data_IF_787242825033
#
_entry.id   IF_787242825033
#
_cell.length_a   1.000
_cell.length_b   1.000
_cell.length_c   1.000
_cell.angle_alpha   90.00
_cell.angle_beta   90.00
_cell.angle_gamma   90.00
#
_symmetry.space_group_name_H-M   'P 1'
#
loop_
_entity.id
_entity.type
_entity.pdbx_description
1 polymer ?
#
# COMPACT_ATOMS: atom_id res chain seq x y z
N UNK A 1 -2.46 1.50 -15.61
CA UNK A 1 -2.01 2.24 -14.66
C UNK A 1 -2.75 3.59 -13.45
N UNK A 2 -1.95 3.65 -12.10
CA UNK A 2 -2.77 4.07 -11.11
C UNK A 2 -4.01 5.12 -11.60
N UNK A 3 -3.30 5.99 -12.80
CA UNK A 3 -3.98 7.09 -13.12
C UNK A 3 -5.87 6.90 -13.51
N UNK A 4 -5.72 5.67 -14.12
CA UNK A 4 -6.48 4.92 -15.41
C UNK A 4 -7.52 4.23 -14.08
N UNK A 5 -7.03 3.83 -13.44
CA UNK A 5 -7.58 3.17 -12.08
C UNK A 5 -8.12 3.99 -11.53
N UNK A 6 -7.83 5.20 -11.32
CA UNK A 6 -8.24 6.62 -9.93
C UNK A 6 -9.63 7.14 -11.15
N UNK A 7 -9.52 7.52 -12.26
CA UNK A 7 -10.27 8.00 -13.61
C UNK A 7 -11.94 7.05 -13.39
N UNK A 8 -11.65 5.79 -13.91
CA UNK A 8 -12.69 4.93 -14.14
C UNK A 8 -13.19 4.61 -12.34
N UNK A 9 -12.71 4.82 -11.08
CA UNK A 9 -13.12 4.26 -10.14
C UNK A 9 -14.20 5.61 -9.96
N UNK A 10 -13.47 7.38 -10.56
CA UNK A 10 -14.07 8.58 -9.96
C UNK A 10 -15.11 8.58 -11.03
N UNK A 11 -15.33 8.28 -12.29
CA UNK A 11 -16.26 8.12 -13.43
C UNK A 11 -17.71 7.22 -12.90
N UNK A 12 -17.66 6.65 -11.74
CA UNK A 12 -18.73 5.18 -11.85
C UNK A 12 -19.53 5.86 -10.25
N UNK A 13 -18.76 7.42 -9.59
CA UNK A 13 -19.28 7.69 -8.36
C UNK A 13 -20.50 8.73 -9.21
N UNK A 14 -21.49 8.28 -8.88
CA UNK A 14 -23.00 8.95 -8.90
C UNK A 14 -23.18 10.36 -8.44
N UNK A 15 -22.40 10.40 -6.89
CA UNK A 15 -22.41 11.65 -6.11
C UNK A 15 -21.63 12.51 -6.51
N UNK A 16 -20.76 12.52 -7.95
CA UNK A 16 -20.59 13.64 -8.38
C UNK A 16 -21.24 14.14 -9.87
N UNK A 17 -22.10 13.51 -9.46
CA UNK A 17 -22.99 13.68 -10.91
C UNK A 17 -23.56 15.67 -11.31
N UNK A 18 -24.03 15.52 -9.68
CA UNK A 18 -25.17 16.79 -9.25
C UNK A 18 -23.66 18.25 -9.59
N UNK A 19 -22.57 18.20 -9.53
CA UNK A 19 -21.61 19.33 -9.28
C UNK A 19 -20.60 19.17 -10.72
N UNK A 20 -20.67 17.63 -11.33
CA UNK A 20 -19.30 18.29 -12.29
C UNK A 20 -20.43 18.20 -13.73
N UNK A 21 -19.69 19.31 -14.87
CA UNK A 21 -20.03 19.68 -15.97
C UNK A 21 -19.46 18.50 -16.63
N UNK A 22 -20.06 18.04 -17.91
CA UNK A 22 -20.16 16.97 -18.81
C UNK A 22 -19.18 17.36 -20.19
N UNK A 23 -18.23 16.16 -20.38
CA UNK A 23 -17.89 16.27 -21.50
C UNK A 23 -17.56 15.46 -21.99
N UNK A 24 -18.21 15.55 -23.42
CA UNK A 24 -19.00 14.23 -24.35
C UNK A 24 -19.96 13.62 -23.61
N UNK A 25 -19.62 12.58 -23.15
CA UNK A 25 -20.86 11.23 -22.55
C UNK A 25 -20.00 11.28 -21.02
N UNK A 26 -19.10 11.71 -20.48
CA UNK A 26 -18.94 11.78 -19.34
C UNK A 26 -18.53 12.81 -18.37
N UNK A 27 -18.50 12.70 -16.86
CA UNK A 27 -18.16 13.33 -16.30
C UNK A 27 -16.70 14.31 -16.50
N UNK A 28 -16.82 15.61 -16.29
CA UNK A 28 -15.82 16.67 -16.58
C UNK A 28 -14.23 16.07 -15.38
N UNK A 29 -14.18 15.28 -15.80
CA UNK A 29 -12.52 14.60 -14.95
C UNK A 29 -11.35 14.38 -15.99
N UNK A 30 -10.84 14.86 -15.67
CA UNK A 30 -9.49 14.92 -16.60
C UNK A 30 -7.59 14.71 -16.03
N UNK A 31 -7.19 13.91 -16.59
CA UNK A 31 -5.56 13.30 -16.13
C UNK A 31 -4.59 14.38 -16.37
N UNK A 32 -4.43 15.43 -15.64
CA UNK A 32 -3.13 16.21 -15.82
C UNK A 32 -3.48 17.90 -16.59
N UNK A 33 -4.40 17.61 -17.74
CA UNK A 33 -4.68 18.31 -18.22
C UNK A 33 -6.39 18.59 -18.67
N UNK A 34 -7.30 19.61 -18.85
CA UNK A 34 -8.44 20.01 -19.08
C UNK A 34 -8.43 20.34 -20.34
N UNK A 35 -9.27 19.93 -21.52
CA UNK A 35 -9.47 20.51 -22.36
C UNK A 35 -9.52 21.85 -22.73
N UNK A 36 -9.45 22.84 -24.10
CA UNK A 36 -9.62 24.00 -23.43
C UNK A 36 -11.23 24.64 -23.24
N UNK A 37 -11.92 25.57 -22.86
CA UNK A 37 -13.12 26.16 -22.63
C UNK A 37 -13.97 26.25 -24.50
N UNK A 38 -13.21 26.40 -25.08
CA UNK A 38 -12.94 25.97 -26.70
C UNK A 38 -13.51 24.88 -26.97
N UNK A 39 -13.42 24.12 -26.86
CA UNK A 39 -13.72 22.34 -27.24
C UNK A 39 -14.93 22.11 -27.15
N UNK A 40 -15.01 21.32 -29.27
CA UNK A 40 -16.03 21.14 -29.43
C UNK A 40 -16.88 19.91 -28.01
N UNK A 41 -16.28 19.58 -27.74
CA UNK A 41 -17.16 18.19 -26.98
C UNK A 41 -17.93 18.77 -26.00
N UNK A 42 -17.20 19.93 -25.41
CA UNK A 42 -18.25 20.80 -24.16
C UNK A 42 -19.82 21.24 -24.81
N UNK A 43 -19.86 20.52 -26.00
CA UNK A 43 -21.28 20.64 -26.88
C UNK A 43 -22.50 21.83 -25.97
N UNK A 44 -21.78 23.25 -25.83
CA UNK A 44 -22.50 24.08 -25.59
C UNK A 44 -22.98 24.15 -23.92
N UNK A 45 -22.45 23.21 -23.14
CA UNK A 45 -22.93 23.41 -21.76
C UNK A 45 -21.42 24.11 -21.07
N UNK A 46 -21.90 23.77 -19.70
CA UNK A 46 -21.08 24.55 -18.81
C UNK A 46 -20.06 23.52 -19.39
N UNK A 47 -18.73 24.90 -18.73
CA UNK A 47 -17.38 24.20 -19.02
C UNK A 47 -16.64 24.08 -17.79
N UNK A 48 -16.96 24.31 -16.24
CA UNK A 48 -17.14 24.51 -15.22
C UNK A 48 -18.12 23.73 -14.50
N UNK A 49 -17.21 23.28 -12.97
CA UNK A 49 -17.59 22.38 -12.45
C UNK A 49 -16.57 21.47 -12.98
N UNK A 50 -15.34 20.96 -12.54
CA UNK A 50 -14.72 20.16 -13.62
C UNK A 50 -13.34 19.63 -12.26
N UNK A 51 -13.41 18.08 -12.59
CA UNK A 51 -11.79 18.17 -11.85
C UNK A 51 -10.51 17.86 -12.55
N UNK A 52 -9.26 18.11 -12.33
CA UNK A 52 -7.97 17.83 -12.75
C UNK A 52 -7.42 17.58 -11.93
N UNK A 53 -6.80 16.20 -12.13
CA UNK A 53 -5.93 15.60 -11.27
C UNK A 53 -4.61 15.19 -11.94
N UNK A 54 -3.38 15.05 -10.42
CA UNK A 54 -2.17 14.69 -11.22
C UNK A 54 -1.85 13.57 -10.55
N UNK A 55 -0.85 12.50 -10.76
CA UNK A 55 -0.53 11.71 -10.02
C UNK A 55 0.84 11.39 -10.12
N UNK A 56 1.66 11.73 -9.13
CA UNK A 56 3.14 11.78 -8.82
C UNK A 56 3.76 10.45 -8.08
N UNK A 57 4.33 9.94 -8.50
CA UNK A 57 4.78 8.25 -7.85
C UNK A 57 6.41 8.26 -7.79
N UNK A 58 6.44 7.92 -6.42
CA UNK A 58 8.06 8.46 -6.20
C UNK A 58 8.28 6.43 -6.24
N UNK A 59 9.95 6.43 -6.99
CA UNK A 59 10.15 5.09 -7.08
C UNK A 59 11.05 4.88 -6.38
N UNK A 60 11.23 5.12 -4.71
CA UNK A 60 12.00 4.78 -3.86
C UNK A 60 11.37 3.90 -3.03
N UNK A 61 11.64 2.96 -2.92
CA UNK A 61 11.24 1.47 -2.41
C UNK A 61 11.51 1.92 -0.71
N UNK A 62 12.36 2.81 -0.61
CA UNK A 62 13.24 3.12 0.82
C UNK A 62 12.08 4.14 1.63
N UNK A 63 11.11 4.52 0.76
CA UNK A 63 10.43 5.43 1.33
C UNK A 63 8.69 5.29 2.62
N UNK A 64 8.41 5.70 2.88
CA UNK A 64 7.16 5.21 3.36
C UNK A 64 6.11 5.88 2.64
N UNK A 65 6.05 7.43 1.73
CA UNK A 65 5.33 8.00 1.24
C UNK A 65 5.52 7.72 -0.35
N UNK A 66 5.15 7.07 -1.15
CA UNK A 66 5.05 6.54 -2.58
C UNK A 66 5.40 7.64 -3.36
N UNK A 67 4.22 9.05 -3.23
CA UNK A 67 3.85 9.54 -3.94
C UNK A 67 3.29 10.75 -3.87
N UNK A 68 2.39 11.61 -4.30
CA UNK A 68 1.16 12.29 -4.04
C UNK A 68 0.41 12.58 -5.26
N UNK A 69 -0.96 11.99 -5.26
CA UNK A 69 -2.11 12.79 -5.78
C UNK A 69 -2.45 14.57 -4.97
N UNK A 70 -2.67 15.09 -6.40
CA UNK A 70 -3.27 16.02 -6.25
C UNK A 70 -4.78 16.07 -7.30
N UNK A 71 -5.72 16.75 -6.73
CA UNK A 71 -6.64 16.99 -7.42
C UNK A 71 -7.41 18.31 -7.53
N UNK A 72 -7.48 19.40 -8.56
CA UNK A 72 -7.80 20.61 -8.56
C UNK A 72 -9.45 20.84 -8.90
N UNK A 73 -10.44 20.81 -8.10
CA UNK A 73 -11.48 21.11 -8.10
C UNK A 73 -12.08 23.04 -9.18
N UNK A 74 -12.43 22.89 -10.29
CA UNK A 74 -12.25 24.26 -10.97
C UNK A 74 -14.21 24.24 -10.62
N UNK A 75 -14.83 25.70 -10.42
CA UNK A 75 -15.71 26.05 -10.36
C UNK A 75 -15.91 27.47 -11.02
N UNK A 76 -16.96 27.62 -11.25
CA UNK A 76 -17.26 29.08 -11.84
C UNK A 76 -17.63 29.59 -10.87
N UNK A 77 -17.11 31.08 -10.40
CA UNK A 77 -17.37 32.00 -9.55
C UNK A 77 -18.79 32.42 -10.06
N UNK A 78 -19.30 32.61 -8.25
CA UNK A 78 -21.32 32.54 -8.29
C UNK A 78 -21.89 31.25 -8.66
N UNK A 79 -21.38 30.14 -9.30
CA UNK A 79 -22.49 29.13 -9.90
C UNK A 79 -22.19 27.99 -8.70
N UNK A 80 -21.17 27.61 -9.10
CA UNK A 80 -20.77 26.32 -8.08
C UNK A 80 -19.71 27.15 -6.85
N UNK A 81 -20.10 26.00 -5.73
CA UNK A 81 -18.78 26.53 -4.25
C UNK A 81 -17.85 25.19 -4.66
N UNK A 82 -16.85 25.01 -4.60
CA UNK A 82 -15.50 23.79 -4.36
C UNK A 82 -15.51 23.52 -2.96
N UNK A 83 -16.36 24.01 -2.12
CA UNK A 83 -16.59 23.53 -0.57
C UNK A 83 -17.56 22.58 -0.66
N UNK A 84 -18.23 22.19 -1.30
CA UNK A 84 -19.33 21.41 -1.70
C UNK A 84 -19.04 19.76 -2.36
N UNK A 85 -18.29 20.29 -3.43
CA UNK A 85 -17.61 19.47 -3.81
C UNK A 85 -16.46 18.25 -2.86
N UNK A 86 -15.57 19.36 -2.69
CA UNK A 86 -14.68 18.84 -1.92
C UNK A 86 -14.89 17.70 -0.66
N UNK A 87 -16.21 18.19 0.42
CA UNK A 87 -15.84 16.57 1.23
C UNK A 87 -16.68 15.39 0.54
N UNK A 88 -16.95 15.19 -0.51
CA UNK A 88 -17.60 14.39 -1.65
C UNK A 88 -15.88 13.90 -2.23
N UNK A 89 -15.48 15.23 -2.72
CA UNK A 89 -14.52 14.00 -3.79
C UNK A 89 -13.48 13.33 -2.45
N UNK A 90 -12.59 13.96 -1.50
CA UNK A 90 -11.97 13.44 -0.58
C UNK A 90 -12.35 12.04 -0.14
N UNK A 91 -14.07 12.23 0.67
CA UNK A 91 -14.30 10.61 0.80
C UNK A 91 -14.29 9.36 0.07
N UNK A 92 -14.96 9.89 -1.64
CA UNK A 92 -14.67 8.82 -2.79
C UNK A 92 -13.27 8.53 -3.07
N UNK A 93 -12.27 9.37 -2.49
CA UNK A 93 -10.55 8.63 -2.34
C UNK A 93 -10.06 8.45 -1.14
N UNK A 94 -10.04 9.08 -0.22
CA UNK A 94 -9.57 8.90 0.79
C UNK A 94 -9.59 7.43 1.71
N UNK A 95 -8.51 6.71 1.72
CA UNK A 95 -8.51 5.52 2.37
C UNK A 95 -8.56 4.27 0.95
N UNK A 96 -8.72 4.66 -0.26
CA UNK A 96 -8.76 3.80 -1.00
C UNK A 96 -7.68 3.16 -1.86
N UNK A 97 -7.55 2.17 -2.32
CA UNK A 97 -6.54 1.44 -2.66
C UNK A 97 -6.67 1.63 -4.04
N UNK A 98 -6.10 1.60 -5.29
CA UNK A 98 -5.84 1.87 -6.51
C UNK A 98 -4.70 1.03 -6.77
N UNK A 99 -4.88 0.24 -7.93
CA UNK A 99 -4.01 -0.79 -8.38
C UNK A 99 -3.51 -0.87 -9.93
N UNK A 100 -2.84 -0.94 -10.33
CA UNK A 100 -2.10 -1.11 -11.43
C UNK A 100 -1.60 -2.82 -11.58
N UNK A 101 -1.06 -3.44 -12.65
CA UNK A 101 -0.60 -4.42 -13.15
C UNK A 101 1.02 -4.84 -12.33
N UNK A 102 1.27 -3.92 -12.30
CA UNK A 102 2.51 -3.70 -11.18
C UNK A 102 2.59 -2.52 -10.18
N UNK A 103 1.81 -2.28 -9.40
CA UNK A 103 1.53 -1.46 -8.43
C UNK A 103 0.48 -1.09 -7.71
N UNK A 104 0.32 -1.35 -6.21
CA UNK A 104 -0.72 -0.69 -5.89
C UNK A 104 -0.27 0.79 -4.62
N UNK A 105 -1.10 1.53 -4.40
CA UNK A 105 -1.25 2.60 -3.84
C UNK A 105 -2.41 2.67 -2.93
N UNK A 106 -2.76 3.27 -2.13
CA UNK A 106 -3.21 3.73 -0.70
C UNK A 106 -3.59 5.46 -0.87
N UNK A 107 -4.29 5.78 -1.02
CA UNK A 107 -4.39 7.33 -1.27
C UNK A 107 -4.74 7.82 0.21
N UNK A 108 -4.11 8.71 1.05
CA UNK A 108 -4.16 9.14 2.29
C UNK A 108 -4.73 10.73 2.06
N UNK A 109 -5.71 11.40 2.45
CA UNK A 109 -5.84 12.96 2.30
C UNK A 109 -5.17 13.60 3.49
N UNK A 110 -4.34 14.39 3.25
CA UNK A 110 -3.69 15.57 3.73
C UNK A 110 -3.99 16.66 3.88
N UNK A 111 -4.57 17.63 2.78
CA UNK A 111 -4.85 18.49 2.61
C UNK A 111 -5.79 19.43 1.91
N UNK A 112 -7.11 20.44 2.54
CA UNK A 112 -7.47 20.91 1.20
C UNK A 112 -6.84 22.36 1.32
N UNK A 113 -6.52 23.01 -0.27
CA UNK A 113 -6.28 24.32 -0.08
C UNK A 113 -7.17 25.40 -1.20
N UNK A 114 -8.24 26.09 -0.74
CA UNK A 114 -9.03 26.50 -1.51
C UNK A 114 -7.97 28.13 -2.53
N UNK A 115 -8.61 28.48 -3.53
CA UNK A 115 -7.58 29.16 -4.54
C UNK A 115 -8.84 29.73 -5.15
N UNK A 116 -8.08 31.47 -5.88
CA UNK A 116 -9.41 31.69 -6.49
C UNK A 116 -8.75 32.56 -8.38
N UNK A 117 -8.89 32.11 -9.48
CA UNK A 117 -8.18 32.46 -10.26
C UNK A 117 -8.90 34.41 -10.89
N UNK A 118 -8.93 35.15 -10.71
CA UNK A 118 -10.07 36.38 -11.17
C UNK A 118 -9.73 36.32 -12.53
N UNK A 119 -8.87 35.89 -12.94
CA UNK A 119 -9.16 36.40 -14.79
C UNK A 119 -9.52 35.65 -15.49
N UNK A 120 -10.11 34.93 -14.80
CA UNK A 120 -10.94 33.57 -15.50
C UNK A 120 -12.35 32.99 -14.93
N UNK A 121 -12.71 34.19 -13.62
CA UNK A 121 -13.80 33.89 -12.82
C UNK A 121 -13.88 32.82 -12.50
N UNK A 122 -12.75 32.11 -12.08
CA UNK A 122 -12.75 30.48 -11.35
C UNK A 122 -12.74 31.06 -9.92
N UNK A 123 -13.53 29.69 -9.32
CA UNK A 123 -12.84 30.05 -7.70
C UNK A 123 -12.41 28.27 -7.33
N UNK A 124 -11.75 27.99 -6.84
CA UNK A 124 -11.24 26.21 -6.37
C UNK A 124 -10.48 25.89 -5.30
N UNK A 125 -10.78 24.70 -5.59
CA UNK A 125 -9.55 23.75 -3.90
C UNK A 125 -8.77 23.05 -4.99
N UNK A 126 -7.64 22.69 -4.29
CA UNK A 126 -6.72 21.78 -4.65
C UNK A 126 -6.85 20.92 -3.34
N UNK A 127 -7.05 19.41 -3.69
CA UNK A 127 -7.06 18.32 -2.83
C UNK A 127 -6.45 17.35 -2.45
N UNK A 128 -5.25 17.65 -1.52
CA UNK A 128 -4.24 16.43 -1.59
C UNK A 128 -3.99 15.60 -1.27
N UNK A 129 -3.63 14.72 -1.41
CA UNK A 129 -3.68 13.41 -0.72
C UNK A 129 -2.21 12.67 -0.85
N UNK A 130 -1.43 12.09 -0.15
CA UNK A 130 -0.42 11.51 0.30
C UNK A 130 -0.83 9.65 -0.67
N UNK A 131 0.28 9.53 -0.93
CA UNK A 131 0.33 8.14 -1.85
C UNK A 131 1.21 7.26 -0.93
N UNK A 132 0.52 6.04 -0.41
CA UNK A 132 1.22 5.05 0.22
C UNK A 132 1.58 4.12 -0.84
N UNK A 133 3.03 3.61 -1.42
CA UNK A 133 3.22 2.91 -2.73
C UNK A 133 3.33 1.31 -1.60
N UNK A 134 3.12 0.24 -2.10
CA UNK A 134 3.18 -0.95 -1.68
C UNK A 134 4.34 -1.74 -2.64
N UNK A 135 5.58 -1.36 -2.37
CA UNK A 135 6.76 -1.90 -3.61
C UNK A 135 6.72 -3.21 -3.37
N UNK A 136 6.91 -4.12 -4.27
CA UNK A 136 7.53 -5.66 -4.05
C UNK A 136 8.89 -5.91 -2.94
N UNK A 137 8.75 -6.49 -2.02
CA UNK A 137 9.98 -6.72 -0.86
C UNK A 137 11.13 -6.75 -1.96
N UNK A 138 12.01 -6.59 -2.23
CA UNK A 138 13.12 -7.30 -2.55
C UNK A 138 14.15 -8.20 -1.59
N UNK A 139 13.92 -7.64 -0.55
CA UNK A 139 14.59 -8.06 0.58
C UNK A 139 13.44 -9.28 1.33
N UNK A 140 13.78 -10.61 1.57
CA UNK A 140 13.71 -11.44 2.47
C UNK A 140 12.51 -11.97 1.93
N UNK A 141 12.40 -12.11 0.73
CA UNK A 141 10.56 -12.09 -0.13
C UNK A 141 10.09 -13.83 0.45
N UNK A 142 11.10 -14.43 0.71
CA UNK A 142 10.72 -16.07 1.51
C UNK A 142 9.79 -15.44 3.06
N UNK A 143 10.20 -14.79 3.66
CA UNK A 143 9.48 -14.15 5.44
C UNK A 143 8.45 -13.05 5.13
N UNK A 144 8.08 -12.71 3.82
CA UNK A 144 7.19 -12.06 3.61
C UNK A 144 6.56 -13.15 3.03
N UNK A 145 6.21 -13.44 2.17
CA UNK A 145 5.38 -14.55 1.97
C UNK A 145 4.80 -15.60 3.17
N UNK A 146 5.52 -15.95 3.68
CA UNK A 146 4.85 -16.75 4.96
C UNK A 146 4.60 -15.48 6.13
N UNK A 147 4.66 -14.44 6.13
CA UNK A 147 3.99 -13.04 7.15
C UNK A 147 2.19 -13.15 6.49
N UNK A 148 2.40 -13.52 5.19
CA UNK A 148 1.53 -12.88 4.35
C UNK A 148 0.74 -14.34 4.40
N UNK A 149 1.17 -15.57 4.04
CA UNK A 149 0.08 -16.51 3.97
C UNK A 149 -0.40 -16.60 5.63
N UNK A 150 -0.12 -16.83 6.61
CA UNK A 150 -0.20 -16.44 8.37
C UNK A 150 -1.66 -15.33 8.25
N UNK A 151 -1.23 -13.85 7.57
CA UNK A 151 -1.97 -13.07 8.12
C UNK A 151 -3.77 -13.46 7.29
N UNK A 152 -3.34 -14.13 6.00
CA UNK A 152 -4.16 -14.83 5.34
C UNK A 152 -5.51 -15.91 5.71
N UNK A 153 -4.56 -16.55 7.14
CA UNK A 153 -5.54 -17.56 8.22
C UNK A 153 -6.34 -16.41 8.76
N UNK A 154 -6.23 -15.72 9.18
CA UNK A 154 -6.88 -14.40 10.24
C UNK A 154 -8.29 -14.21 9.26
N UNK A 155 -9.50 -14.39 10.12
CA UNK A 155 -10.38 -13.70 9.79
C UNK A 155 -10.68 -12.33 9.71
N UNK A 156 -11.43 -11.66 8.35
CA UNK A 156 -11.80 -10.45 7.95
C UNK A 156 -10.35 -9.69 8.15
N UNK A 157 -9.26 -10.36 7.71
CA UNK A 157 -8.03 -9.50 7.20
C UNK A 157 -7.78 -10.04 5.74
N UNK A 158 -7.54 -8.87 4.71
CA UNK A 158 -6.75 -8.97 3.75
C UNK A 158 -5.50 -8.80 3.31
N UNK A 159 -4.78 -9.64 2.82
CA UNK A 159 -3.21 -9.34 2.55
C UNK A 159 -3.25 -8.17 1.09
N UNK A 160 -2.59 -7.68 1.14
CA UNK A 160 -1.86 -6.94 0.44
C UNK A 160 -0.77 -7.63 -0.75
N UNK A 161 -1.16 -8.34 -1.15
CA UNK A 161 -0.05 -9.46 -2.15
C UNK A 161 -0.24 -9.18 -3.34
N UNK A 162 1.16 -8.65 -4.33
CA UNK A 162 1.05 -8.32 -5.69
C UNK A 162 0.96 -9.15 -6.32
N UNK A 163 0.62 -10.68 -6.49
CA UNK A 163 -0.08 -12.07 -6.91
C UNK A 163 -1.36 -12.00 -7.27
N UNK A 164 -2.29 -11.22 -6.23
CA UNK A 164 -3.46 -11.37 -6.33
C UNK A 164 -4.00 -9.65 -5.54
N UNK A 165 -3.55 -8.55 -6.70
CA UNK A 165 -4.19 -7.06 -6.35
C UNK A 165 -5.49 -7.22 -6.95
N UNK A 166 -6.71 -6.34 -6.32
CA UNK A 166 -8.01 -5.90 -6.97
C UNK A 166 -7.72 -5.40 -8.17
N UNK A 167 -8.34 -5.86 -9.07
CA UNK A 167 -8.37 -4.92 -9.98
C UNK A 167 -9.34 -3.56 -10.06
N UNK A 168 -9.90 -3.21 -9.73
CA UNK A 168 -10.65 -2.27 -9.19
C UNK A 168 -10.48 -1.27 -7.78
N UNK A 169 -10.79 -0.04 -7.76
CA UNK A 169 -10.35 0.19 -6.44
C UNK A 169 -11.27 0.32 -5.48
N UNK A 170 -10.59 -0.16 -4.47
CA UNK A 170 -11.01 -0.75 -2.98
C UNK A 170 -10.49 -0.32 -1.63
N UNK A 171 -11.21 -0.39 -0.89
CA UNK A 171 -11.51 0.10 0.25
C UNK A 171 -11.55 -0.95 1.14
N UNK A 172 -10.66 -1.18 2.75
CA UNK A 172 -11.18 -2.14 3.74
C UNK A 172 -13.02 -1.60 4.85
N UNK A 173 -13.55 -1.87 4.61
CA UNK A 173 -15.11 -1.95 4.78
C UNK A 173 -15.57 -3.12 5.70
N UNK A 174 -16.61 -2.92 6.10
CA UNK A 174 -17.34 -4.24 7.10
C UNK A 174 -16.90 -4.50 8.23
N UNK A 175 -15.83 -3.72 8.50
CA UNK A 175 -14.83 -4.46 9.65
C UNK A 175 -13.67 -5.25 9.58
N UNK A 176 -13.61 -5.30 7.84
CA UNK A 176 -12.27 -5.75 7.57
C UNK A 176 -11.06 -5.30 7.46
N UNK A 177 -10.16 -5.28 7.33
CA UNK A 177 -8.83 -4.63 7.09
C UNK A 177 -7.30 -4.68 6.46
N UNK A 178 -6.98 -4.10 6.22
CA UNK A 178 -5.96 -4.36 5.06
C UNK A 178 -4.35 -4.23 5.48
N UNK A 179 -3.28 -5.62 5.33
CA UNK A 179 -2.43 -5.79 5.82
C UNK A 179 -1.55 -5.91 4.63
N UNK A 180 -0.30 -5.02 4.75
CA UNK A 180 0.85 -5.17 3.93
C UNK A 180 2.39 -5.53 4.77
N UNK A 181 2.91 -6.22 4.07
CA UNK A 181 3.91 -6.74 5.38
C UNK A 181 5.25 -6.22 4.33
N UNK A 182 6.38 -6.04 4.82
CA UNK A 182 7.64 -5.46 3.95
C UNK A 182 8.53 -5.79 4.68
N UNK A 183 9.80 -6.29 4.28
CA UNK A 183 10.93 -6.46 4.67
C UNK A 183 11.93 -4.86 4.35
N UNK A 184 12.50 -4.54 5.34
CA UNK A 184 13.39 -3.29 5.36
C UNK A 184 14.34 -3.45 5.16
N UNK A 185 15.58 -4.63 5.84
CA UNK A 185 16.78 -5.00 6.08
C UNK A 185 16.63 -6.48 6.34
N UNK A 186 17.67 -7.32 5.73
CA UNK A 186 18.21 -8.61 5.95
C UNK A 186 19.55 -8.37 6.02
N UNK A 187 19.97 -9.21 7.12
CA UNK A 187 21.33 -9.62 7.29
C UNK A 187 21.67 -11.05 7.82
N UNK A 188 23.00 -11.52 8.07
CA UNK A 188 23.16 -12.57 8.88
C UNK A 188 23.37 -12.36 10.00
N UNK A 189 22.10 -13.63 10.68
CA UNK A 189 21.84 -13.42 12.17
C UNK A 189 23.20 -14.20 13.30
N UNK A 190 24.26 -12.56 13.49
CA UNK A 190 25.40 -12.74 13.77
C UNK A 190 25.69 -13.76 15.41
N UNK A 191 24.35 -13.91 15.93
CA UNK A 191 24.05 -14.75 17.09
C UNK A 191 23.78 -15.83 17.00
N UNK A 192 23.32 -16.64 16.17
CA UNK A 192 23.35 -18.18 15.41
C UNK A 192 24.78 -18.41 14.70
N UNK A 193 25.71 -19.45 15.21
CA UNK A 193 26.87 -19.96 14.90
C UNK A 193 26.59 -20.74 13.26
N UNK A 194 26.72 -20.24 11.68
CA UNK A 194 27.06 -20.49 10.50
C UNK A 194 27.02 -21.92 10.84
N UNK A 195 26.70 -22.98 10.15
CA UNK A 195 26.85 -24.27 9.79
C UNK A 195 27.08 -24.01 8.37
N UNK A 196 28.12 -25.21 8.05
CA UNK A 196 28.80 -25.38 6.64
C UNK A 196 27.45 -25.90 5.67
N UNK A 197 25.95 -26.10 6.20
CA UNK A 197 24.89 -26.05 5.42
C UNK A 197 23.72 -24.86 5.50
N UNK A 198 24.03 -24.05 6.65
CA UNK A 198 23.23 -23.42 6.85
C UNK A 198 23.37 -21.93 6.97
N UNK A 199 23.25 -20.87 6.53
CA UNK A 199 23.42 -19.59 7.24
C UNK A 199 22.29 -19.03 7.68
N UNK A 200 22.16 -18.27 8.90
CA UNK A 200 20.80 -17.73 9.53
C UNK A 200 21.11 -16.23 9.39
N UNK A 201 19.82 -16.30 8.89
CA UNK A 201 19.51 -14.79 8.48
C UNK A 201 18.83 -14.04 9.47
N UNK A 202 18.59 -12.91 9.62
CA UNK A 202 17.56 -11.85 10.49
C UNK A 202 16.74 -10.93 9.36
N UNK A 203 15.86 -10.75 9.53
CA UNK A 203 14.73 -9.97 8.49
C UNK A 203 14.57 -8.97 9.73
N UNK A 204 14.26 -7.53 9.24
CA UNK A 204 13.30 -7.04 10.14
C UNK A 204 12.16 -6.27 9.02
N UNK A 205 10.61 -6.75 9.58
CA UNK A 205 9.60 -6.65 8.55
C UNK A 205 8.84 -5.66 9.52
N UNK A 206 8.18 -4.73 8.01
CA UNK A 206 7.18 -3.79 8.54
C UNK A 206 5.87 -4.39 8.18
N UNK A 207 4.95 -4.09 9.05
CA UNK A 207 3.37 -4.10 9.08
C UNK A 207 2.84 -3.23 9.13
N UNK A 208 1.89 -3.08 7.84
CA UNK A 208 1.30 -1.82 7.57
C UNK A 208 -0.32 -1.76 7.57
N UNK A 209 -1.14 -1.43 8.19
CA UNK A 209 -2.52 -1.70 8.83
C UNK A 209 -3.66 -0.57 7.87
N UNK A 210 -4.21 -1.23 6.96
CA UNK A 210 -5.30 -0.20 7.25
C UNK A 210 -6.50 -0.59 7.81
N UNK A 211 -7.58 0.43 8.10
CA UNK A 211 -8.95 0.32 8.32
C UNK A 211 -9.79 1.20 8.25
N UNK A 212 -11.08 0.47 8.51
CA UNK A 212 -12.51 2.05 8.14
C UNK A 212 -11.88 3.19 9.00
N UNK A 213 -11.19 2.81 10.09
CA UNK A 213 -10.87 3.62 11.08
C UNK A 213 -9.88 3.51 11.93
N UNK A 214 -8.95 4.52 12.20
CA UNK A 214 -7.92 4.81 12.45
C UNK A 214 -7.91 4.11 14.26
N UNK A 215 -8.86 3.52 14.75
CA UNK A 215 -9.02 3.33 16.38
C UNK A 215 -9.07 1.73 15.78
N UNK A 216 -9.72 1.62 14.80
CA UNK A 216 -9.65 -0.02 14.15
C UNK A 216 -8.28 -0.80 13.84
N UNK A 217 -7.61 0.21 12.94
CA UNK A 217 -6.68 -0.10 12.35
C UNK A 217 -5.36 -0.41 14.00
N UNK A 218 -5.82 0.63 15.08
CA UNK A 218 -4.68 0.17 16.05
C UNK A 218 -5.59 -1.38 16.79
N UNK A 219 -6.55 -1.03 16.80
CA UNK A 219 -6.97 -2.68 17.41
C UNK A 219 -6.29 -4.02 16.77
N UNK A 220 -6.41 -4.20 15.34
CA UNK A 220 -5.93 -4.77 14.56
C UNK A 220 -4.39 -5.06 14.96
N UNK A 221 -3.79 -3.85 14.89
CA UNK A 221 -2.13 -3.98 15.33
C UNK A 221 -1.78 -4.54 16.20
N UNK A 222 -2.80 -4.06 17.42
CA UNK A 222 -2.59 -4.88 18.89
C UNK A 222 -2.90 -6.44 18.98
N UNK A 223 -4.09 -6.85 18.18
CA UNK A 223 -4.55 -8.29 17.84
C UNK A 223 -3.23 -9.08 17.53
N UNK A 224 -3.08 -8.59 16.02
CA UNK A 224 -1.51 -8.74 15.13
C UNK A 224 -0.27 -9.36 16.19
N UNK A 225 -0.31 -8.01 17.13
CA UNK A 225 1.08 -8.38 18.20
C UNK A 225 1.06 -9.13 19.00
N UNK A 226 -0.43 -9.71 19.71
CA UNK A 226 -0.59 -10.57 20.53
C UNK A 226 -0.77 -12.05 19.63
N UNK A 227 -0.77 -12.07 18.68
CA UNK A 227 -0.91 -13.00 18.03
C UNK A 227 0.40 -13.87 17.44
N UNK A 228 1.35 -12.76 17.17
CA UNK A 228 2.83 -12.89 16.87
C UNK A 228 3.73 -13.29 18.37
N UNK A 229 3.30 -12.75 19.33
CA UNK A 229 3.85 -13.43 21.21
C UNK A 229 3.41 -14.59 20.95
N UNK A 230 2.31 -15.29 20.68
CA UNK A 230 1.82 -16.25 20.68
C UNK A 230 2.75 -17.14 19.61
N UNK A 231 2.97 -16.94 18.66
CA UNK A 231 3.68 -17.79 17.37
C UNK A 231 5.40 -17.48 17.64
N UNK A 232 5.73 -18.78 18.27
CA UNK A 232 7.21 -18.95 17.72
C UNK A 232 7.52 -18.87 16.26
N UNK A 233 6.40 -19.59 16.00
CA UNK A 233 7.63 -19.81 14.50
C UNK A 233 6.24 -19.78 13.58
N UNK A 234 6.50 -19.37 12.64
CA UNK A 234 5.37 -18.98 11.38
C UNK A 234 5.92 -20.15 10.46
N UNK A 235 4.96 -20.83 10.51
CA UNK A 235 4.52 -21.98 9.47
C UNK A 235 3.65 -21.58 8.18
N UNK A 236 4.35 -22.82 6.99
CA UNK A 236 3.75 -22.52 5.97
C UNK A 236 2.39 -23.43 6.28
N UNK A 237 0.91 -23.04 5.77
CA UNK A 237 -0.39 -23.89 5.64
C UNK A 237 -0.52 -25.01 7.31
N UNK A 238 0.11 -25.01 8.12
CA UNK A 238 -0.46 -25.70 9.02
C UNK A 238 0.75 -26.64 8.69
N UNK A 239 0.85 -27.58 7.44
CA UNK A 239 1.79 -28.44 7.04
C UNK A 239 2.68 -28.99 7.98
N UNK A 240 3.23 -30.27 8.18
CA UNK A 240 4.25 -30.48 8.65
C UNK A 240 5.57 -29.95 7.60
N UNK A 241 6.53 -29.30 8.38
CA UNK A 241 7.95 -28.94 7.55
C UNK A 241 8.53 -30.23 6.88
N UNK A 242 8.24 -30.32 5.73
CA UNK A 242 9.14 -30.81 4.55
C UNK A 242 10.67 -30.57 5.04
N UNK A 243 11.66 -31.45 5.02
CA UNK A 243 12.77 -31.17 4.82
C UNK A 243 13.37 -30.52 3.63
N UNK A 244 13.91 -29.57 3.94
CA UNK A 244 14.05 -28.16 2.99
C UNK A 244 13.58 -27.06 3.62
N UNK A 245 12.44 -26.85 4.67
CA UNK A 245 11.55 -25.82 4.66
C UNK A 245 12.19 -24.97 5.73
N UNK A 246 12.98 -24.10 6.04
CA UNK A 246 13.10 -23.63 7.14
C UNK A 246 12.34 -22.44 7.91
N UNK A 247 11.97 -22.82 9.31
CA UNK A 247 10.65 -22.27 9.82
C UNK A 247 11.00 -20.66 9.76
N UNK A 248 10.37 -19.26 9.93
CA UNK A 248 10.58 -18.52 10.05
C UNK A 248 10.49 -18.54 12.30
N UNK A 249 11.14 -17.97 12.72
CA UNK A 249 11.41 -17.84 14.22
C UNK A 249 10.89 -16.33 14.42
N UNK A 250 9.67 -16.01 14.61
CA UNK A 250 9.61 -14.84 15.22
C UNK A 250 10.11 -14.42 16.59
N UNK A 251 11.22 -13.30 16.88
CA UNK A 251 11.83 -13.18 17.09
C UNK A 251 10.80 -11.88 18.71
N UNK A 252 9.77 -12.91 19.58
CA UNK A 252 8.58 -11.98 20.19
C UNK A 252 9.48 -11.10 21.29
N UNK A 253 10.54 -10.63 21.82
CA UNK A 253 11.32 -9.52 22.55
C UNK A 253 11.02 -8.33 21.74
N UNK A 254 11.42 -8.49 19.94
CA UNK A 254 11.47 -7.40 19.61
C UNK A 254 10.18 -7.21 18.57
N UNK A 255 9.03 -6.99 19.03
CA UNK A 255 8.12 -6.93 18.24
C UNK A 255 7.56 -5.17 18.94
N UNK A 256 7.51 -4.49 17.90
CA UNK A 256 7.80 -3.02 18.22
C UNK A 256 6.54 -2.09 17.89
N UNK A 257 5.70 -1.26 18.64
CA UNK A 257 4.35 -0.91 18.32
C UNK A 257 4.71 0.36 17.66
N UNK A 258 4.82 0.87 16.81
CA UNK A 258 5.24 2.30 16.38
C UNK A 258 4.28 3.37 16.31
N UNK A 259 2.90 3.21 16.90
CA UNK A 259 1.51 3.85 16.53
C UNK A 259 1.07 3.63 15.48
N UNK A 260 -0.32 4.43 15.29
CA UNK A 260 -1.15 4.32 14.73
C UNK A 260 -1.10 4.94 13.17
N UNK A 261 0.00 5.39 13.01
CA UNK A 261 0.27 6.35 11.41
C UNK A 261 0.80 5.28 10.26
N UNK A 262 0.03 4.84 10.09
CA UNK A 262 0.94 3.98 8.60
C UNK A 262 1.72 4.41 7.56
N UNK A 263 1.59 5.79 7.36
CA UNK A 263 1.88 6.38 6.19
C UNK A 263 3.51 6.93 6.16
N UNK A 264 3.77 6.52 8.23
CA UNK A 264 5.35 7.23 8.06
C UNK A 264 6.24 5.81 8.64
N UNK A 265 5.98 4.93 9.40
CA UNK A 265 6.23 3.94 9.71
C UNK A 265 6.37 2.47 9.83
N UNK A 266 4.69 2.52 9.16
CA UNK A 266 3.82 1.00 9.57
C UNK A 266 4.12 0.97 11.56
N UNK A 267 2.44 0.21 11.44
CA UNK A 267 2.00 -0.04 12.69
C UNK A 267 3.03 -0.99 13.71
N UNK A 268 3.44 -1.90 12.73
CA UNK A 268 4.20 -2.91 13.24
C UNK A 268 5.69 -3.18 12.99
N UNK A 269 6.70 -3.32 13.73
CA UNK A 269 7.97 -3.82 13.34
C UNK A 269 8.61 -5.52 14.21
N UNK A 270 9.02 -6.13 13.64
CA UNK A 270 9.00 -7.48 13.83
C UNK A 270 10.56 -7.99 13.64
N UNK A 271 11.27 -8.80 14.15
CA UNK A 271 12.51 -9.05 13.93
C UNK A 271 12.14 -10.94 13.50
N UNK A 272 12.25 -11.08 12.51
CA UNK A 272 12.74 -12.40 12.11
C UNK A 272 13.71 -13.56 11.60
N UNK A 273 14.04 -14.73 12.33
CA UNK A 273 14.71 -15.59 12.01
C UNK A 273 14.84 -16.39 11.03
N UNK A 274 15.71 -16.98 10.00
CA UNK A 274 15.61 -18.46 9.32
C UNK A 274 16.26 -19.07 9.11
N UNK A 275 16.59 -19.94 8.52
CA UNK A 275 17.82 -20.68 7.91
C UNK A 275 17.70 -20.55 6.43
N UNK A 276 18.86 -20.20 5.48
CA UNK A 276 18.85 -20.63 4.06
C UNK A 276 20.04 -21.25 4.08
N UNK A 277 19.40 -22.78 3.51
CA UNK A 277 20.13 -23.62 2.58
C UNK A 277 21.46 -23.26 1.86
N UNK A 278 22.68 -23.52 2.18
CA UNK A 278 23.63 -23.55 1.23
C UNK A 278 23.54 -24.73 0.16
N UNK A 279 23.42 -24.73 -0.75
CA UNK A 279 23.09 -25.48 -1.79
C UNK A 279 24.37 -25.74 -2.18
N UNK A 280 25.47 -26.54 -1.82
CA UNK A 280 26.89 -26.29 -2.84
C UNK A 280 26.60 -27.14 -4.22
N UNK A 281 27.10 -26.69 -4.77
CA UNK A 281 26.81 -27.32 -6.61
C UNK A 281 27.07 -28.41 -6.28
N UNK A 282 26.62 -29.84 -7.15
CA UNK A 282 26.63 -31.30 -7.08
C UNK A 282 27.68 -30.91 -7.75
N UNK A 283 28.84 -31.11 -7.40
CA UNK A 283 30.48 -31.85 -8.15
C UNK A 283 31.09 -31.76 -7.22
N UNK A 284 31.40 -31.29 -5.91
CA UNK A 284 32.74 -31.73 -5.42
C UNK A 284 32.14 -32.35 -4.15
N UNK A 285 32.35 -33.96 -4.61
CA UNK A 285 32.45 -34.67 -3.51
C UNK A 285 33.79 -34.60 -2.62
N UNK A 286 33.25 -34.29 -1.09
CA UNK A 286 34.15 -34.30 -0.55
C UNK A 286 34.60 -35.61 -0.19
N UNK A 287 36.08 -35.85 -0.61
CA UNK A 287 36.84 -37.38 -0.97
C UNK A 287 37.75 -37.65 0.12
N UNK A 288 38.26 -36.26 0.81
CA UNK A 288 38.69 -36.60 1.88
C UNK A 288 38.05 -35.68 3.65
N UNK A 289 38.15 -36.27 4.47
CA UNK A 289 38.12 -35.13 5.58
C UNK A 289 38.69 -36.08 6.68
N UNK A 290 40.25 -35.42 6.47
CA UNK A 290 41.15 -35.80 7.03
C UNK A 290 41.12 -35.32 8.80
N UNK A 291 40.65 -36.10 9.23
CA UNK A 291 40.64 -35.28 11.19
C UNK A 291 41.94 -35.89 11.74
N UNK A 292 42.62 -34.61 12.13
CA UNK A 292 43.91 -34.69 13.12
C UNK A 292 43.70 -35.66 13.75
N UNK A 293 44.41 -37.01 14.23
CA UNK A 293 44.03 -37.39 15.26
C UNK A 293 44.94 -36.78 16.40
N UNK A 294 44.43 -36.63 17.68
CA UNK A 294 44.43 -35.67 18.59
C UNK A 294 45.48 -37.01 19.56
#
# INVERSE_FOLDING_TARGET
MIEQALYEHLQEQEDLLPFLATYGEKMAIFNQEAPADSDDAWANGPQYGRIVFFVNLEGDPARTVGGSLTMDILCKEDEQFPEEIEPVLRNLVHGYFFSSDTSVVAAQWKNSTPFTEPAHKVTGCTVTFDLLAFPISSYAPHVITQFNEWCSTIDKIYVINHDQLPTAAWKPGNGESAVYWRALKEEPASWIPTTFSTIWMSATVKGYIFSETPAKAAEVANDLKIRLYAIKRLKKDGSLLRAGDSPIMVNNRNIVDNGADPLRVGQLTVEATYGVIVHFESGETIQNINYPRL
#
